data_IF_626020198001
#
_entry.id   IF_626020198001
#
_cell.length_a   1.000
_cell.length_b   1.000
_cell.length_c   1.000
_cell.angle_alpha   90.00
_cell.angle_beta   90.00
_cell.angle_gamma   90.00
#
_symmetry.space_group_name_H-M   'P 1'
#
loop_
_entity.id
_entity.type
_entity.pdbx_description
1 polymer ?
#
# COMPACT_ATOMS: atom_id res chain seq x y z
N UNK A 1 44.58 2.47 20.54
CA UNK A 1 43.85 1.50 21.60
C UNK A 1 42.53 2.48 21.55
N UNK A 2 41.87 2.41 20.89
CA UNK A 2 40.11 1.22 20.19
C UNK A 2 39.59 1.58 21.69
N UNK A 3 37.72 1.97 21.56
CA UNK A 3 37.15 1.59 20.52
C UNK A 3 35.75 2.18 21.05
N UNK A 4 35.10 2.90 20.38
CA UNK A 4 33.64 2.37 20.86
C UNK A 4 33.28 4.27 20.36
N UNK A 5 32.02 4.54 19.63
CA UNK A 5 30.74 3.26 18.64
C UNK A 5 30.25 3.82 17.81
N UNK A 6 29.50 3.65 16.96
CA UNK A 6 28.42 3.51 16.24
C UNK A 6 27.56 4.62 16.48
N UNK A 7 27.31 5.89 16.24
CA UNK A 7 25.81 6.43 15.64
C UNK A 7 25.40 5.87 14.62
N UNK A 8 24.38 5.09 15.26
CA UNK A 8 23.28 4.38 14.55
C UNK A 8 22.48 5.36 14.27
N UNK A 9 22.31 6.49 13.43
CA UNK A 9 21.54 7.66 12.83
C UNK A 9 20.59 6.02 12.00
N UNK A 10 19.96 5.46 12.37
CA UNK A 10 18.74 5.07 11.37
C UNK A 10 17.72 5.28 11.87
N UNK A 11 16.91 6.46 11.86
CA UNK A 11 15.68 6.57 12.15
C UNK A 11 14.70 5.53 11.25
N UNK A 12 14.83 4.29 10.99
CA UNK A 12 13.57 3.56 10.27
C UNK A 12 12.63 3.19 11.64
N UNK A 13 11.73 3.81 12.26
CA UNK A 13 10.72 3.71 12.99
C UNK A 13 9.69 4.47 11.73
N UNK A 14 9.60 3.83 10.88
CA UNK A 14 8.64 3.63 9.69
C UNK A 14 7.71 3.18 10.40
N UNK A 15 5.95 4.08 10.67
CA UNK A 15 4.63 3.40 10.59
C UNK A 15 4.30 2.05 11.19
N UNK A 16 4.75 2.06 12.71
CA UNK A 16 3.55 1.91 13.08
C UNK A 16 2.19 2.67 13.20
N UNK A 17 1.60 2.50 12.44
CA UNK A 17 -0.15 3.04 12.58
C UNK A 17 -0.61 1.58 12.66
N UNK A 18 -0.80 1.27 14.00
CA UNK A 18 -1.45 0.67 14.97
C UNK A 18 -2.58 1.36 15.16
N UNK A 19 -3.45 1.47 14.17
CA UNK A 19 -4.90 1.76 14.88
C UNK A 19 -5.49 0.65 14.12
N UNK A 20 -6.26 -0.20 15.60
CA UNK A 20 -6.84 -1.71 15.68
C UNK A 20 -7.70 -1.54 14.98
N UNK A 21 -7.76 -2.10 13.53
CA UNK A 21 -8.37 -2.53 12.95
C UNK A 21 -9.42 -3.50 13.76
N UNK A 22 -10.38 -2.75 13.47
CA UNK A 22 -11.73 -3.30 14.12
C UNK A 22 -12.58 -4.14 13.68
N UNK A 23 -13.13 -5.29 13.50
CA UNK A 23 -14.18 -6.57 12.91
C UNK A 23 -15.19 -5.10 12.07
N UNK A 24 -15.30 -4.06 12.69
CA UNK A 24 -16.03 -2.80 12.27
C UNK A 24 -15.80 -2.10 10.49
N UNK A 25 -14.42 -2.49 10.32
CA UNK A 25 -14.08 -2.49 8.58
C UNK A 25 -14.44 -3.77 8.03
N UNK A 26 -14.48 -5.05 8.56
CA UNK A 26 -15.27 -5.95 7.42
C UNK A 26 -16.17 -5.24 7.16
N UNK A 27 -17.54 -4.92 7.64
CA UNK A 27 -18.48 -4.42 7.21
C UNK A 27 -18.58 -3.55 6.55
N UNK A 28 -17.25 -2.30 6.72
CA UNK A 28 -17.36 -1.76 5.28
C UNK A 28 -17.28 -2.12 3.96
N UNK A 29 -16.59 -3.53 3.88
CA UNK A 29 -16.66 -4.14 2.51
C UNK A 29 -17.55 -3.23 1.33
N UNK A 30 -18.71 -3.67 1.84
CA UNK A 30 -20.05 -3.48 1.09
C UNK A 30 -19.94 -1.55 0.87
N UNK A 31 -19.20 -0.98 1.77
CA UNK A 31 -19.76 0.20 2.52
C UNK A 31 -18.43 0.78 1.20
N UNK A 32 -17.92 0.56 1.43
CA UNK A 32 -16.11 1.13 0.52
C UNK A 32 -16.47 0.95 -1.22
N UNK A 33 -17.31 -0.40 -1.27
CA UNK A 33 -17.55 -0.34 -2.86
C UNK A 33 -18.59 0.50 -3.16
N UNK A 34 -19.69 1.04 -2.43
CA UNK A 34 -20.61 2.17 -2.63
C UNK A 34 -20.10 3.52 -2.94
N UNK A 35 -19.19 3.76 -1.83
CA UNK A 35 -18.23 5.12 -1.95
C UNK A 35 -17.11 5.53 -3.00
N UNK A 36 -16.47 4.31 -3.16
CA UNK A 36 -15.78 4.16 -5.02
C UNK A 36 -16.68 4.35 -5.69
N UNK A 37 -17.63 3.47 -6.09
CA UNK A 37 -18.62 4.20 -7.14
C UNK A 37 -19.30 5.47 -7.40
N UNK A 38 -19.31 6.22 -6.19
CA UNK A 38 -19.80 7.38 -5.87
C UNK A 38 -18.80 8.57 -6.04
N UNK A 39 -17.26 8.36 -5.65
CA UNK A 39 -15.81 9.12 -5.75
C UNK A 39 -15.47 8.96 -7.31
N UNK A 40 -15.78 7.98 -7.95
CA UNK A 40 -15.72 7.56 -9.48
C UNK A 40 -16.74 8.34 -10.12
N UNK A 41 -18.20 8.49 -9.77
CA UNK A 41 -19.14 9.42 -10.47
C UNK A 41 -19.13 10.58 -10.76
N UNK A 42 -18.42 10.66 -9.53
CA UNK A 42 -17.81 11.84 -9.19
C UNK A 42 -16.53 12.68 -10.29
N UNK A 43 -15.32 12.21 -10.12
CA UNK A 43 -14.49 11.83 -10.84
C UNK A 43 -14.58 11.67 -12.13
N UNK A 44 -15.82 11.25 -12.65
CA UNK A 44 -16.36 11.34 -13.83
C UNK A 44 -17.14 12.81 -14.97
N UNK A 45 -17.79 12.83 -13.48
CA UNK A 45 -18.09 14.36 -14.08
C UNK A 45 -16.90 15.53 -13.82
N UNK A 46 -15.81 15.43 -12.97
CA UNK A 46 -14.50 16.55 -13.26
C UNK A 46 -13.49 15.71 -13.10
N UNK A 47 -13.19 15.19 -14.49
CA UNK A 47 -11.32 14.46 -14.58
C UNK A 47 -10.69 15.59 -14.39
N UNK A 48 -10.70 16.39 -14.11
CA UNK A 48 -9.64 17.63 -14.11
C UNK A 48 -9.27 17.62 -12.95
N UNK A 49 -10.25 17.04 -11.74
CA UNK A 49 -10.76 17.57 -10.27
C UNK A 49 -9.08 16.32 -9.84
N UNK A 50 -8.42 16.73 -9.21
CA UNK A 50 -7.11 15.71 -8.67
C UNK A 50 -7.80 15.39 -7.76
N UNK A 51 -8.11 16.43 -6.70
CA UNK A 51 -9.05 16.12 -5.49
C UNK A 51 -9.67 14.87 -5.55
N UNK A 52 -10.80 14.98 -6.74
CA UNK A 52 -11.64 13.90 -6.77
C UNK A 52 -11.04 12.46 -7.16
N UNK A 53 -9.66 12.78 -7.79
CA UNK A 53 -9.19 11.17 -8.21
C UNK A 53 -8.39 11.04 -7.07
N UNK A 54 -7.85 11.90 -6.08
CA UNK A 54 -7.16 10.93 -4.80
C UNK A 54 -8.07 10.80 -4.09
N UNK A 55 -8.67 11.10 -3.82
CA UNK A 55 -9.99 10.79 -3.19
C UNK A 55 -10.95 9.38 -3.70
N UNK A 56 -10.99 8.98 -4.94
CA UNK A 56 -11.14 7.76 -5.68
C UNK A 56 -9.99 6.76 -5.22
N UNK A 57 -8.54 7.12 -4.88
CA UNK A 57 -7.46 6.08 -4.98
C UNK A 57 -7.19 5.77 -3.53
N UNK A 58 -8.05 6.44 -2.48
CA UNK A 58 -8.08 6.61 -1.05
C UNK A 58 -8.53 5.55 -0.89
N UNK A 59 -10.16 5.51 -1.28
CA UNK A 59 -11.34 4.70 -1.51
C UNK A 59 -10.91 2.99 -1.45
N UNK A 60 -10.29 3.24 -2.88
CA UNK A 60 -9.06 1.86 -3.20
C UNK A 60 -8.29 1.43 -2.23
N UNK A 61 -6.86 2.34 -1.77
CA UNK A 61 -6.63 1.45 -0.55
C UNK A 61 -6.68 1.11 0.52
N UNK A 62 -8.54 1.44 1.06
CA UNK A 62 -8.93 1.02 2.35
C UNK A 62 -9.42 -0.15 1.96
N UNK A 63 -10.54 -0.31 0.83
CA UNK A 63 -10.54 -1.47 0.06
C UNK A 63 -9.66 -2.77 0.16
N UNK A 64 -8.93 -2.21 -0.27
CA UNK A 64 -7.17 -2.72 -0.60
C UNK A 64 -6.34 -3.22 0.98
N UNK A 65 -6.65 -2.56 1.77
CA UNK A 65 -6.24 -2.81 3.42
C UNK A 65 -7.17 -3.61 3.77
N UNK A 66 -8.64 -3.81 3.93
CA UNK A 66 -9.51 -5.02 4.37
C UNK A 66 -9.15 -6.01 3.64
N UNK A 67 -9.54 -5.98 2.28
CA UNK A 67 -8.87 -7.55 1.55
C UNK A 67 -7.38 -7.97 2.23
N UNK A 68 -6.48 -7.04 2.33
CA UNK A 68 -5.12 -7.75 2.83
C UNK A 68 -5.69 -8.52 4.13
N UNK A 69 -6.46 -7.70 4.73
CA UNK A 69 -6.39 -8.48 6.29
C UNK A 69 -7.06 -9.20 6.34
N UNK A 70 -8.53 -9.86 5.37
CA UNK A 70 -8.77 -11.16 5.31
C UNK A 70 -7.95 -11.86 4.51
N UNK A 71 -7.16 -11.81 4.40
CA UNK A 71 -6.28 -12.87 3.62
C UNK A 71 -6.18 -13.10 1.93
N UNK A 72 -7.36 -11.60 1.70
CA UNK A 72 -7.08 -11.95 -0.20
C UNK A 72 -6.28 -10.72 -0.64
N UNK A 73 -5.32 -11.02 -0.62
CA UNK A 73 -3.85 -10.61 -1.27
C UNK A 73 -3.85 -10.05 -3.43
N UNK A 74 -4.24 -10.90 -3.71
CA UNK A 74 -4.34 -10.81 -4.86
C UNK A 74 -5.57 -9.88 -5.38
N UNK A 75 -6.79 -9.73 -4.63
CA UNK A 75 -7.78 -8.43 -4.76
C UNK A 75 -6.75 -7.00 -4.02
N UNK A 76 -6.41 -7.48 -3.11
CA UNK A 76 -5.82 -5.91 -2.30
C UNK A 76 -5.23 -5.60 -3.40
N UNK A 77 -4.04 -6.37 -4.10
CA UNK A 77 -3.12 -5.73 -5.43
C UNK A 77 -3.48 -5.07 -6.35
N UNK A 78 -5.04 -5.54 -6.84
CA UNK A 78 -5.43 -5.01 -7.98
C UNK A 78 -6.23 -4.04 -7.39
N UNK A 79 -6.71 -3.83 -6.25
CA UNK A 79 -7.16 -2.24 -5.45
C UNK A 79 -5.97 -1.21 -5.38
N UNK A 80 -4.79 -1.78 -5.04
CA UNK A 80 -3.56 -0.56 -4.84
C UNK A 80 -3.09 -0.12 -5.98
N UNK A 81 -3.08 -0.94 -6.90
CA UNK A 81 -2.65 -0.86 -8.83
C UNK A 81 -3.72 0.41 -9.19
N UNK A 82 -5.02 -0.09 -9.01
CA UNK A 82 -6.14 0.88 -9.48
C UNK A 82 -5.97 2.48 -8.95
N UNK A 83 -5.61 2.73 -7.24
CA UNK A 83 -5.55 3.63 -6.44
C UNK A 83 -4.53 4.20 -7.26
N UNK A 84 -3.11 3.78 -7.38
CA UNK A 84 -2.01 4.15 -8.43
C UNK A 84 -2.72 4.96 -9.38
N UNK A 85 -3.22 4.42 -10.80
CA UNK A 85 -3.73 4.74 -12.03
C UNK A 85 -4.26 5.70 -11.46
N UNK A 86 -5.25 6.52 -10.21
CA UNK A 86 -6.18 7.55 -10.36
C UNK A 86 -5.30 8.55 -9.70
N UNK A 87 -3.86 8.17 -8.21
CA UNK A 87 -3.00 9.17 -7.99
C UNK A 87 -1.79 8.35 -8.11
N UNK A 88 -0.87 8.29 -8.63
CA UNK A 88 0.24 7.81 -8.34
C UNK A 88 1.78 8.53 -7.71
N UNK A 89 1.09 9.43 -6.94
CA UNK A 89 1.62 9.51 -5.96
C UNK A 89 1.55 9.33 -3.98
N UNK A 90 0.31 8.62 -4.50
CA UNK A 90 -0.41 8.18 -3.42
C UNK A 90 0.75 6.49 -2.63
N UNK A 91 1.69 7.74 -1.41
CA UNK A 91 2.28 6.38 -0.55
C UNK A 91 1.72 5.17 -0.42
N UNK A 92 0.46 5.28 0.55
CA UNK A 92 -0.16 4.08 1.21
C UNK A 92 -0.66 3.30 -0.03
N UNK A 93 -0.85 3.61 -1.03
CA UNK A 93 -0.84 2.55 -2.43
C UNK A 93 0.40 2.30 -2.71
N UNK A 94 1.39 2.81 -2.93
CA UNK A 94 2.77 1.93 -2.74
C UNK A 94 2.74 0.77 -1.73
N UNK A 95 3.17 1.58 -0.85
CA UNK A 95 3.09 0.86 0.16
C UNK A 95 2.95 -0.10 0.77
N UNK A 96 1.32 -0.14 0.65
CA UNK A 96 0.56 -0.97 0.63
C UNK A 96 0.50 -2.40 -0.57
N UNK A 97 1.15 -1.73 -1.79
CA UNK A 97 1.34 -2.95 -2.66
C UNK A 97 2.77 -3.36 -2.63
N UNK A 98 3.66 -3.05 -1.89
CA UNK A 98 4.76 -3.75 -1.59
C UNK A 98 4.88 -4.72 -0.73
N UNK A 99 4.37 -4.34 0.57
CA UNK A 99 3.62 -5.12 1.77
C UNK A 99 2.97 -6.13 0.87
N UNK A 100 1.86 -6.61 0.34
CA UNK A 100 1.31 -7.62 -0.35
C UNK A 100 2.13 -8.10 -1.17
N UNK A 101 3.04 -7.87 -1.90
CA UNK A 101 3.83 -8.92 -2.81
C UNK A 101 5.16 -8.90 -1.60
N UNK A 102 5.60 -8.36 -0.39
CA UNK A 102 6.28 -9.21 0.33
C UNK A 102 5.72 -10.20 0.94
N UNK A 103 4.37 -10.22 1.59
CA UNK A 103 3.85 -11.27 1.85
C UNK A 103 3.12 -12.18 1.27
N UNK A 104 3.13 -11.91 -0.30
CA UNK A 104 2.90 -13.25 -1.05
C UNK A 104 4.06 -13.78 -1.48
N UNK A 105 5.28 -13.67 -1.30
CA UNK A 105 6.35 -13.91 -1.13
C UNK A 105 7.42 -14.05 -2.70
N UNK A 106 6.46 -13.99 -3.49
CA UNK A 106 7.15 -12.79 -4.61
C UNK A 106 8.41 -12.34 -4.26
N UNK A 107 9.30 -12.74 -3.80
CA UNK A 107 10.91 -12.04 -4.14
C UNK A 107 10.58 -10.89 -5.51
N UNK A 108 11.76 -9.85 -5.25
CA UNK A 108 11.53 -8.85 -6.16
C UNK A 108 12.20 -9.41 -7.62
N UNK A 109 11.04 -9.69 -8.52
CA UNK A 109 11.89 -10.25 -9.50
C UNK A 109 12.16 -8.77 -9.84
N UNK A 110 13.66 -8.39 -9.73
CA UNK A 110 14.93 -7.66 -10.13
C UNK A 110 13.99 -7.56 -12.10
N UNK A 111 14.25 -6.88 -12.89
CA UNK A 111 13.67 -6.74 -14.58
C UNK A 111 14.58 -8.03 -14.95
N UNK A 112 15.73 -8.68 -14.53
CA UNK A 112 16.15 -9.88 -14.66
C UNK A 112 15.36 -11.14 -14.46
N UNK A 113 14.32 -11.20 -13.66
CA UNK A 113 13.86 -12.45 -13.12
C UNK A 113 14.32 -13.10 -11.66
N UNK A 114 15.82 -12.48 -11.41
CA UNK A 114 16.48 -13.19 -10.18
C UNK A 114 15.93 -12.56 -9.04
N UNK A 115 16.13 -13.19 -7.49
CA UNK A 115 16.03 -12.67 -6.73
C UNK A 115 17.06 -11.54 -6.21
N UNK A 116 16.97 -10.27 -5.42
CA UNK A 116 17.88 -9.24 -5.44
C UNK A 116 18.05 -9.90 -3.99
N UNK A 117 19.63 -10.86 -3.89
CA UNK A 117 20.31 -11.35 -2.93
C UNK A 117 20.52 -10.18 -2.44
N UNK A 118 20.28 -9.10 -1.72
CA UNK A 118 21.18 -7.98 -0.89
C UNK A 118 22.46 -9.03 -0.31
N UNK A 119 23.76 -9.11 -0.95
CA UNK A 119 24.74 -9.99 -0.37
C UNK A 119 25.13 -8.74 0.87
N UNK A 120 25.16 -9.84 1.84
CA UNK A 120 25.21 -9.54 3.42
C UNK A 120 26.87 -8.76 3.12
N UNK A 121 27.45 -7.42 3.77
CA UNK A 121 28.51 -6.98 3.74
C UNK A 121 29.09 -7.28 5.25
N UNK A 122 29.76 -8.54 4.94
CA UNK A 122 31.14 -8.56 5.84
C UNK A 122 32.19 -7.95 5.57
N UNK A 123 32.28 -7.00 6.77
CA UNK A 123 33.40 -6.67 7.22
C UNK A 123 33.65 -6.44 8.59
#
# INVERSE_FOLDING_TARGET
MTQSGNRVTANNEAANANTPQTPAQALAGGQLDAEIARLEAEAEKNPEDDTARAAVATAYVRRANALRDVGRAPDALRDYQTALRYNPDNEEAQLGLEQVNQESGAEPLGDDGRPVTVPAKKQ
#
